data_IF_791213716609
#
_entry.id   IF_791213716609
#
_cell.length_a   1.000
_cell.length_b   1.000
_cell.length_c   1.000
_cell.angle_alpha   90.00
_cell.angle_beta   90.00
_cell.angle_gamma   90.00
#
_symmetry.space_group_name_H-M   'P 1'
#
loop_
_entity.id
_entity.type
_entity.pdbx_description
1 polymer ?
#
# COMPACT_ATOMS: atom_id res chain seq x y z
N UNK A 1 2.02 15.23 13.91
CA UNK A 1 1.05 16.43 13.65
C UNK A 1 1.42 16.17 11.75
N UNK A 2 0.48 16.42 11.10
CA UNK A 2 0.70 16.14 9.55
C UNK A 2 0.64 17.51 8.98
N UNK A 3 1.24 18.01 8.17
CA UNK A 3 1.37 19.13 6.84
C UNK A 3 1.06 19.17 5.53
N UNK A 4 0.57 20.08 4.90
CA UNK A 4 0.32 19.88 3.77
C UNK A 4 1.40 21.52 2.89
N UNK A 5 1.91 21.13 1.94
CA UNK A 5 2.46 22.14 1.59
C UNK A 5 2.60 22.04 0.22
N UNK A 6 2.24 22.93 -0.37
CA UNK A 6 2.53 22.72 -1.95
C UNK A 6 3.46 24.01 -2.59
N UNK A 7 4.23 22.76 -3.49
CA UNK A 7 5.78 23.44 -3.96
C UNK A 7 5.76 23.47 -5.28
N UNK A 8 5.06 24.47 -6.16
CA UNK A 8 5.60 24.94 -7.76
C UNK A 8 3.75 23.97 -8.47
N UNK A 9 4.07 22.77 -8.63
CA UNK A 9 3.46 21.90 -9.46
C UNK A 9 3.10 20.44 -8.44
N UNK A 10 3.73 20.35 -7.07
CA UNK A 10 3.08 19.19 -6.34
C UNK A 10 2.63 19.85 -5.37
N UNK A 11 2.01 18.85 -4.47
CA UNK A 11 1.89 18.96 -3.09
C UNK A 11 2.56 18.08 -2.36
N UNK A 12 2.79 18.40 -0.92
CA UNK A 12 3.80 17.34 -0.32
C UNK A 12 2.90 17.43 0.76
N UNK A 13 2.84 16.53 1.52
CA UNK A 13 1.94 15.93 2.55
C UNK A 13 2.86 14.93 3.42
N UNK A 14 3.21 15.18 4.61
CA UNK A 14 3.92 14.66 5.54
C UNK A 14 3.23 14.52 6.52
N UNK A 15 3.19 13.44 7.45
CA UNK A 15 2.38 13.17 8.49
C UNK A 15 2.54 11.50 9.16
N UNK A 16 2.10 11.34 10.12
CA UNK A 16 2.29 9.77 10.60
C UNK A 16 1.96 9.10 9.60
N UNK A 17 2.16 7.42 9.58
CA UNK A 17 1.79 6.36 8.85
C UNK A 17 0.50 6.32 8.61
N UNK A 18 -0.44 6.19 9.44
CA UNK A 18 -2.50 6.53 8.84
C UNK A 18 -2.29 6.95 8.24
N UNK A 19 -2.22 8.66 9.12
CA UNK A 19 -2.44 10.12 8.10
C UNK A 19 -1.78 9.64 6.30
N UNK A 20 -0.41 9.49 6.10
CA UNK A 20 -0.11 9.25 4.99
C UNK A 20 -0.77 8.16 3.75
N UNK A 21 -1.33 6.99 4.94
CA UNK A 21 -1.32 6.25 4.27
C UNK A 21 -3.30 6.17 3.44
N UNK A 22 -3.83 7.17 4.38
CA UNK A 22 -5.18 7.88 3.62
C UNK A 22 -4.88 8.91 2.86
N UNK A 23 -3.72 9.42 3.17
CA UNK A 23 -3.23 10.60 2.05
C UNK A 23 -3.12 9.80 0.68
N UNK A 24 -2.42 8.84 0.73
CA UNK A 24 -2.43 8.35 -0.84
C UNK A 24 -2.98 7.46 -1.53
N UNK A 25 -4.27 7.03 -0.39
CA UNK A 25 -5.42 6.22 -1.12
C UNK A 25 -6.35 7.34 -1.34
N UNK A 26 -6.67 8.59 -0.63
CA UNK A 26 -7.33 9.86 -1.89
C UNK A 26 -6.55 9.97 -2.73
N UNK A 27 -5.62 10.75 -2.76
CA UNK A 27 -4.69 11.12 -3.99
C UNK A 27 -4.35 10.33 -4.82
N UNK A 28 -4.68 9.13 -5.19
CA UNK A 28 -4.10 8.06 -6.08
C UNK A 28 -4.86 8.19 -7.46
N UNK A 29 -6.41 8.39 -7.03
CA UNK A 29 -7.38 8.24 -7.86
C UNK A 29 -7.69 9.24 -9.07
N UNK A 30 -7.19 10.34 -8.14
CA UNK A 30 -7.17 11.87 -8.36
C UNK A 30 -6.39 12.40 -9.37
N UNK A 31 -4.93 11.80 -9.31
CA UNK A 31 -3.79 12.15 -9.66
C UNK A 31 -2.47 11.23 -10.21
N UNK A 32 -1.77 11.43 -11.25
CA UNK A 32 -0.96 10.84 -12.47
C UNK A 32 0.31 10.36 -11.74
N UNK A 33 1.06 10.76 -10.52
CA UNK A 33 2.23 10.56 -10.17
C UNK A 33 1.86 10.96 -8.26
N UNK A 34 2.37 9.98 -7.61
CA UNK A 34 2.31 9.86 -6.64
C UNK A 34 3.88 9.40 -6.09
N UNK A 35 4.62 9.99 -5.57
CA UNK A 35 6.94 9.63 -4.97
C UNK A 35 6.33 9.58 -3.45
N UNK A 36 6.46 8.12 -3.33
CA UNK A 36 7.19 8.12 -1.94
C UNK A 36 8.05 8.51 -1.50
N UNK A 37 9.16 9.87 -1.19
CA UNK A 37 10.10 10.09 -0.24
C UNK A 37 10.50 10.30 1.37
N UNK A 38 10.66 8.78 1.58
CA UNK A 38 10.53 8.86 2.96
C UNK A 38 9.27 9.02 3.69
N UNK A 39 9.77 9.90 4.66
CA UNK A 39 8.27 9.77 5.32
C UNK A 39 6.66 11.09 4.59
N UNK A 40 7.49 11.65 3.52
CA UNK A 40 6.82 12.60 2.66
C UNK A 40 6.24 12.07 1.68
N UNK A 41 4.82 12.12 1.12
CA UNK A 41 4.33 11.79 -0.48
C UNK A 41 4.63 13.10 -1.08
N UNK A 42 4.55 12.91 -2.47
CA UNK A 42 4.88 13.98 -3.06
C UNK A 42 4.08 13.62 -4.37
N UNK A 43 2.99 14.53 -4.54
CA UNK A 43 2.07 14.21 -5.47
C UNK A 43 1.98 15.23 -6.44
N UNK A 44 1.61 14.81 -7.90
CA UNK A 44 1.62 15.55 -8.56
C UNK A 44 0.41 15.05 -10.08
N UNK A 45 0.00 15.83 -10.36
CA UNK A 45 -0.38 17.95 -10.36
C UNK A 45 -0.79 18.03 -9.38
N UNK A 46 -0.42 19.33 -9.06
CA UNK A 46 -1.07 20.07 -7.61
C UNK A 46 -2.51 20.22 -7.73
N UNK A 47 -3.27 19.41 -7.94
CA UNK A 47 -5.08 19.57 -7.69
C UNK A 47 -5.60 20.44 -6.76
N UNK A 48 -6.33 21.33 -6.93
CA UNK A 48 -7.16 21.78 -5.73
C UNK A 48 -8.02 20.99 -4.68
N UNK A 49 -8.54 19.95 -5.61
CA UNK A 49 -9.13 18.95 -5.15
C UNK A 49 -8.25 17.84 -4.12
N UNK A 50 -7.33 17.51 -4.42
CA UNK A 50 -6.34 16.94 -3.67
C UNK A 50 -6.04 17.77 -2.34
N UNK A 51 -5.29 18.93 -2.70
CA UNK A 51 -5.03 19.84 -1.26
C UNK A 51 -5.90 20.22 -0.65
N UNK A 52 -7.21 20.07 -0.90
CA UNK A 52 -8.37 20.46 0.07
C UNK A 52 -8.71 19.37 1.08
N UNK A 53 -8.99 18.28 -0.06
CA UNK A 53 -8.66 16.94 1.05
C UNK A 53 -7.72 16.59 1.37
N UNK A 54 -6.91 16.52 1.89
CA UNK A 54 -4.99 16.43 2.38
C UNK A 54 -5.81 17.62 3.66
N UNK A 55 -5.36 18.87 3.54
CA UNK A 55 -5.79 19.97 4.39
C UNK A 55 -7.01 19.15 5.67
N UNK A 56 -8.05 18.54 4.77
CA UNK A 56 -9.56 18.08 5.67
C UNK A 56 -8.59 17.23 6.71
N UNK A 57 -8.55 16.33 5.57
CA UNK A 57 -7.51 15.14 6.53
C UNK A 57 -6.52 15.16 7.47
N UNK A 58 -6.01 16.28 7.93
CA UNK A 58 -5.26 16.87 8.57
C UNK A 58 -5.96 17.31 10.21
N UNK A 59 -7.44 17.71 9.67
CA UNK A 59 -8.60 18.62 10.72
C UNK A 59 -8.52 17.27 11.48
N UNK A 60 -9.14 15.73 10.71
CA UNK A 60 -9.81 14.85 11.40
C UNK A 60 -9.08 14.10 12.52
N UNK A 61 -10.39 13.14 13.04
CA UNK A 61 -9.93 12.44 14.38
C UNK A 61 -9.39 11.25 14.17
N UNK A 62 -8.31 10.94 14.86
CA UNK A 62 -7.43 9.78 14.59
C UNK A 62 -8.66 8.47 14.77
N UNK A 63 -9.91 8.27 15.47
CA UNK A 63 -10.68 7.38 15.65
C UNK A 63 -11.38 7.06 14.50
N UNK A 64 -11.15 8.22 13.75
CA UNK A 64 -12.46 8.63 12.22
C UNK A 64 -11.63 7.69 11.28
N UNK A 65 -9.96 8.84 11.21
CA UNK A 65 -9.66 8.27 10.28
C UNK A 65 -8.95 6.49 10.15
N UNK A 66 -9.08 6.14 11.39
CA UNK A 66 -9.00 4.15 11.08
C UNK A 66 -9.89 3.74 10.83
N UNK A 67 -11.24 4.56 11.07
CA UNK A 67 -12.16 3.45 10.44
C UNK A 67 -12.14 3.89 8.90
N UNK A 68 -12.14 5.02 8.40
CA UNK A 68 -11.76 5.08 6.92
C UNK A 68 -10.69 4.33 6.08
N UNK A 69 -9.74 4.49 7.06
CA UNK A 69 -8.71 3.39 6.37
C UNK A 69 -9.00 2.04 6.08
N UNK A 70 -9.20 1.53 6.93
CA UNK A 70 -10.14 0.15 7.24
C UNK A 70 -11.07 0.12 5.83
N UNK A 71 -12.13 0.57 5.95
CA UNK A 71 -12.96 0.85 4.95
C UNK A 71 -12.56 0.83 3.39
N UNK A 72 -11.73 2.03 3.66
CA UNK A 72 -10.91 1.81 1.87
C UNK A 72 -10.10 0.67 1.49
N UNK A 73 -9.33 0.43 2.56
CA UNK A 73 -8.48 -0.72 2.34
C UNK A 73 -10.03 -2.36 2.00
N UNK A 74 -10.63 -2.27 2.73
CA UNK A 74 -11.87 -3.31 2.44
C UNK A 74 -12.35 -3.39 1.12
N UNK A 75 -12.63 -2.31 0.64
CA UNK A 75 -13.16 -2.09 -0.79
C UNK A 75 -12.03 -2.01 -1.99
N UNK A 76 -10.44 -2.12 -1.39
CA UNK A 76 -9.59 -2.71 -2.40
C UNK A 76 -8.88 -4.02 -1.51
N UNK A 77 -10.31 -4.97 -1.60
CA UNK A 77 -9.54 -6.20 -1.25
C UNK A 77 -8.95 -6.81 -0.38
N UNK A 78 -8.49 -5.66 0.83
CA UNK A 78 -7.56 -6.13 2.22
C UNK A 78 -8.25 -6.29 3.07
N UNK A 79 -8.27 -7.57 3.96
CA UNK A 79 -9.01 -7.90 4.79
C UNK A 79 -7.58 -7.27 6.44
N UNK A 80 -7.58 -6.47 7.07
CA UNK A 80 -7.36 -5.50 7.93
C UNK A 80 -7.81 -6.01 9.61
N UNK A 81 -6.26 -6.45 9.98
CA UNK A 81 -6.55 -6.48 11.78
C UNK A 81 -5.70 -5.87 12.27
N UNK A 82 -6.32 -5.72 13.29
CA UNK A 82 -5.83 -4.68 14.58
C UNK A 82 -6.86 -3.45 15.06
N UNK A 83 -6.78 -3.39 16.29
CA UNK A 83 -7.76 -2.50 16.90
C UNK A 83 -7.98 -0.63 17.23
N UNK A 84 -6.26 -0.39 17.41
CA UNK A 84 -6.21 0.76 17.68
C UNK A 84 -5.19 1.56 16.65
N UNK A 85 -5.14 0.61 15.54
CA UNK A 85 -4.09 0.58 14.32
C UNK A 85 -3.94 -0.15 13.61
N UNK A 86 -3.31 -0.51 12.18
CA UNK A 86 -3.41 -1.50 11.35
C UNK A 86 -1.91 -2.18 12.02
N UNK A 87 -2.15 -3.63 11.92
CA UNK A 87 -1.42 -3.53 12.77
C UNK A 87 -0.84 -5.15 11.08
N UNK A 88 -1.70 -5.83 10.54
CA UNK A 88 -1.51 -6.73 9.69
C UNK A 88 -2.64 -6.42 8.54
N UNK A 89 -2.12 -6.42 7.33
CA UNK A 89 -2.82 -6.18 6.35
C UNK A 89 -3.19 -7.61 5.36
N UNK A 90 -3.66 -8.37 4.66
CA UNK A 90 -4.03 -9.71 4.23
C UNK A 90 -4.95 -9.35 3.00
N UNK A 91 -4.09 -9.56 1.62
CA UNK A 91 -5.11 -10.02 0.65
C UNK A 91 -4.97 -11.24 -0.22
N UNK A 92 -5.75 -11.75 -1.00
CA UNK A 92 -5.88 -13.04 -1.67
C UNK A 92 -6.69 -13.03 -2.76
N UNK A 93 -6.14 -13.57 -3.83
CA UNK A 93 -6.56 -13.51 -5.11
C UNK A 93 -6.52 -15.25 -5.68
N UNK A 94 -7.73 -15.70 -6.61
CA UNK A 94 -7.28 -16.93 -7.02
C UNK A 94 -6.64 -16.38 -8.11
N UNK A 95 -4.92 -17.73 -8.52
CA UNK A 95 -4.73 -17.85 -9.44
C UNK A 95 -5.37 -18.95 -10.52
N UNK A 96 -5.34 -18.42 -11.54
CA UNK A 96 -6.25 -19.85 -12.64
C UNK A 96 -7.39 -20.55 -12.14
N UNK A 97 -7.64 -21.62 -12.22
CA UNK A 97 -8.42 -22.70 -11.86
C UNK A 97 -8.75 -23.35 -10.16
N UNK A 98 -7.12 -23.81 -10.17
CA UNK A 98 -6.72 -24.32 -9.13
C UNK A 98 -6.18 -23.41 -8.18
N UNK A 99 -5.60 -22.25 -7.94
CA UNK A 99 -4.10 -21.73 -7.58
C UNK A 99 -4.67 -20.44 -6.76
N UNK A 100 -3.62 -19.98 -5.92
CA UNK A 100 -4.08 -18.48 -5.67
C UNK A 100 -2.91 -17.82 -5.64
N UNK A 101 -3.04 -16.40 -5.23
CA UNK A 101 -1.92 -15.77 -4.52
C UNK A 101 -2.05 -14.73 -3.23
N UNK A 102 -1.85 -15.25 -2.34
CA UNK A 102 -1.82 -14.84 -0.97
C UNK A 102 -0.73 -13.90 -0.95
N UNK A 103 -1.14 -12.20 -0.46
CA UNK A 103 0.01 -11.10 -0.22
C UNK A 103 -0.56 -10.91 1.54
N UNK A 104 0.29 -10.45 2.38
CA UNK A 104 0.50 -10.17 3.95
C UNK A 104 1.85 -8.89 3.95
N UNK A 105 1.34 -8.22 4.70
CA UNK A 105 2.16 -7.11 5.18
C UNK A 105 2.10 -7.21 6.76
N UNK A 106 2.96 -7.11 7.46
CA UNK A 106 3.00 -7.51 8.90
C UNK A 106 3.44 -6.04 9.53
N UNK A 107 3.12 -5.01 10.09
CA UNK A 107 3.69 -3.82 10.60
C UNK A 107 4.80 -4.03 11.52
N UNK A 108 5.11 -4.54 12.57
CA UNK A 108 5.71 -5.16 13.29
C UNK A 108 7.54 -5.44 13.25
N UNK A 109 7.47 -6.06 12.31
CA UNK A 109 8.36 -6.97 11.32
C UNK A 109 8.42 -6.08 10.00
N UNK A 110 8.23 -5.52 9.86
CA UNK A 110 8.04 -4.50 8.45
C UNK A 110 8.21 -5.42 7.22
N UNK A 111 7.14 -6.74 7.11
CA UNK A 111 7.78 -7.62 6.39
C UNK A 111 6.41 -7.97 5.56
N UNK A 112 6.80 -7.44 4.11
CA UNK A 112 5.75 -8.32 3.49
C UNK A 112 5.89 -9.50 2.99
N UNK A 113 5.12 -10.58 2.69
CA UNK A 113 5.45 -11.93 2.47
C UNK A 113 4.04 -12.40 1.11
N UNK A 114 4.33 -12.63 0.13
CA UNK A 114 3.76 -13.49 -0.91
C UNK A 114 4.18 -14.84 -0.98
N UNK A 115 3.16 -15.53 -1.32
CA UNK A 115 2.54 -16.89 -1.29
C UNK A 115 1.83 -17.74 -2.59
N UNK A 116 2.08 -17.73 -3.73
CA UNK A 116 1.78 -18.16 -5.07
C UNK A 116 1.59 -19.65 -5.17
N UNK A 117 1.29 -20.26 -5.82
CA UNK A 117 1.32 -21.01 -6.74
C UNK A 117 1.50 -21.22 -8.33
N UNK A 118 1.22 -19.92 -8.59
CA UNK A 118 2.03 -19.41 -10.06
C UNK A 118 3.51 -19.61 -9.95
N UNK A 119 4.01 -20.51 -10.71
CA UNK A 119 5.25 -20.41 -10.44
C UNK A 119 6.44 -19.24 -11.51
N UNK A 120 5.84 -19.01 -12.68
CA UNK A 120 6.04 -17.56 -13.13
C UNK A 120 6.12 -16.21 -12.56
N UNK A 121 5.55 -16.22 -11.29
CA UNK A 121 6.12 -15.17 -10.65
C UNK A 121 7.09 -14.75 -10.01
N UNK A 122 7.71 -15.95 -9.82
CA UNK A 122 9.06 -16.11 -9.37
C UNK A 122 10.13 -15.08 -10.02
N UNK A 123 10.28 -14.71 -10.97
CA UNK A 123 11.51 -13.43 -11.87
C UNK A 123 10.51 -12.52 -11.36
N UNK A 124 9.50 -12.20 -11.76
CA UNK A 124 8.99 -10.67 -11.63
C UNK A 124 9.18 -10.71 -9.71
N UNK A 125 8.68 -11.33 -8.78
CA UNK A 125 9.00 -10.93 -7.57
C UNK A 125 10.48 -11.01 -7.42
N UNK A 126 11.57 -11.73 -7.56
CA UNK A 126 12.94 -11.21 -7.54
C UNK A 126 13.05 -9.65 -8.46
N UNK A 127 12.41 -9.42 -8.92
CA UNK A 127 12.85 -8.18 -9.95
C UNK A 127 12.11 -6.91 -8.98
N UNK A 128 11.42 -7.04 -8.53
CA UNK A 128 10.31 -6.34 -7.39
C UNK A 128 11.45 -6.50 -6.03
N UNK A 129 12.63 -6.98 -5.91
CA UNK A 129 13.42 -7.17 -4.66
C UNK A 129 12.86 -8.07 -3.61
N UNK A 130 11.86 -9.10 -3.89
CA UNK A 130 11.73 -9.91 -2.87
C UNK A 130 12.97 -11.27 -2.73
N UNK A 131 13.11 -11.80 -1.96
CA UNK A 131 13.96 -13.02 -1.54
C UNK A 131 13.07 -13.96 -1.52
N UNK A 132 13.20 -14.59 -3.02
CA UNK A 132 12.48 -16.12 -3.48
C UNK A 132 12.95 -17.19 -3.08
N UNK A 133 12.04 -17.84 -2.93
CA UNK A 133 11.82 -19.52 -2.25
C UNK A 133 10.76 -20.09 -3.42
N UNK A 134 11.49 -21.47 -4.29
CA UNK A 134 10.73 -22.02 -4.65
C UNK A 134 10.69 -23.50 -4.67
N UNK A 135 9.88 -24.13 -4.44
CA UNK A 135 9.71 -25.24 -3.79
C UNK A 135 8.89 -26.15 -5.01
N UNK A 136 8.30 -27.27 -4.66
CA UNK A 136 7.90 -27.99 -5.98
C UNK A 136 6.33 -27.58 -6.07
N UNK A 137 5.50 -26.93 -5.28
CA UNK A 137 4.42 -26.83 -5.25
C UNK A 137 3.74 -25.02 -5.56
N UNK A 138 5.03 -24.71 -5.09
CA UNK A 138 4.30 -23.41 -4.42
C UNK A 138 5.39 -22.25 -4.40
N UNK A 139 5.49 -20.89 -4.61
CA UNK A 139 6.86 -19.57 -4.63
C UNK A 139 6.53 -19.00 -3.54
N UNK A 140 7.17 -19.03 -2.50
CA UNK A 140 7.45 -17.75 -1.00
C UNK A 140 8.15 -16.85 -1.52
N UNK A 141 7.45 -15.82 -1.27
CA UNK A 141 8.66 -14.54 -1.56
C UNK A 141 8.45 -13.42 -0.01
N UNK A 142 9.65 -12.94 0.80
CA UNK A 142 9.73 -12.31 1.53
C UNK A 142 10.25 -10.76 1.40
N UNK A 143 9.93 -9.88 1.64
CA UNK A 143 10.65 -8.43 1.31
C UNK A 143 10.17 -7.39 2.98
N UNK A 144 11.61 -7.06 3.34
CA UNK A 144 11.49 -5.62 4.16
C UNK A 144 10.70 -4.29 3.73
N UNK A 145 9.93 -3.79 3.99
CA UNK A 145 8.57 -3.12 3.53
C UNK A 145 8.75 -1.40 4.62
N UNK A 146 9.11 -0.77 4.39
CA UNK A 146 9.31 0.37 5.19
C UNK A 146 8.06 1.14 6.08
N UNK A 147 6.98 1.10 4.31
CA UNK A 147 5.90 1.76 4.92
C UNK A 147 4.32 0.81 4.68
N UNK A 148 3.33 1.35 5.29
CA UNK A 148 2.10 0.71 4.70
C UNK A 148 1.70 0.96 2.98
N UNK A 149 2.15 2.31 2.76
CA UNK A 149 2.01 2.29 1.57
C UNK A 149 2.50 1.91 0.59
N UNK A 150 4.06 1.57 1.00
CA UNK A 150 4.86 0.77 -0.04
C UNK A 150 4.59 -1.05 -0.32
N UNK A 151 3.72 -1.38 0.94
CA UNK A 151 3.07 -2.57 1.11
C UNK A 151 2.09 -2.42 -0.32
N UNK A 152 1.17 -1.75 -0.03
CA UNK A 152 0.15 -1.03 -1.29
C UNK A 152 0.72 -1.47 -2.88
N UNK A 153 1.39 -0.41 -2.78
CA UNK A 153 1.90 -0.49 -4.16
C UNK A 153 2.26 -1.59 -4.89
N UNK A 154 3.18 -2.20 -3.93
CA UNK A 154 4.02 -3.78 -4.07
C UNK A 154 2.97 -4.96 -4.29
N UNK A 155 2.03 -4.55 -3.65
CA UNK A 155 0.53 -5.90 -4.23
C UNK A 155 -0.04 -5.33 -5.49
N UNK A 156 -0.17 -4.01 -5.51
CA UNK A 156 -0.96 -3.47 -7.04
C UNK A 156 0.23 -3.90 -8.28
N UNK A 157 1.50 -3.79 -8.01
CA UNK A 157 2.54 -4.18 -9.00
C UNK A 157 2.71 -6.31 -9.64
N UNK A 158 2.11 -6.38 -7.73
CA UNK A 158 2.26 -8.23 -8.01
C UNK A 158 1.19 -8.55 -8.85
N UNK A 159 0.14 -7.50 -9.08
CA UNK A 159 -1.74 -7.60 -9.32
C UNK A 159 -1.49 -7.80 -10.94
N UNK A 160 -0.18 -6.69 -11.40
CA UNK A 160 -0.32 -6.04 -13.08
C UNK A 160 0.80 -7.46 -13.64
N UNK A 161 1.17 -7.97 -12.88
CA UNK A 161 2.51 -8.96 -13.49
C UNK A 161 1.55 -10.22 -14.29
N UNK A 162 2.19 -10.32 -15.20
CA UNK A 162 1.48 -11.28 -16.34
C UNK A 162 1.79 -12.67 -16.15
N UNK A 163 0.99 -13.17 -15.83
CA UNK A 163 1.19 -15.14 -15.65
C UNK A 163 -0.08 -15.58 -16.02
#
# INVERSE_FOLDING_TARGET
MCEVTTSGDAVIFTGPELERTMAYLIAKPLTERIEIEGEALRITPALPEVVGSLQALCKSDVSTLLLDIKESLLHLGWLVEGRKDVVRIRKSRRAGTSGFTSVEYEKSSRRMTVVTTQKCLANSLRRLGFEVVETKYLVEAAKQVSTLVEAIELEEAISQEVC
#
